data_IF_997570654623
#
_entry.id   IF_997570654623
#
_cell.length_a   1.000
_cell.length_b   1.000
_cell.length_c   1.000
_cell.angle_alpha   90.00
_cell.angle_beta   90.00
_cell.angle_gamma   90.00
#
_symmetry.space_group_name_H-M   'P 1'
#
loop_
_entity.id
_entity.type
_entity.pdbx_description
1 polymer ?
#
# COMPACT_ATOMS: atom_id res chain seq x y z
N UNK A 1 13.26 10.07 -18.06
CA UNK A 1 13.21 9.20 -16.98
C UNK A 1 12.04 8.01 -17.32
N UNK A 2 11.11 7.57 -17.82
CA UNK A 2 10.26 7.06 -18.20
C UNK A 2 11.00 5.81 -19.10
N UNK A 3 11.96 6.55 -20.25
CA UNK A 3 12.98 5.78 -21.21
C UNK A 3 14.00 5.28 -20.62
N UNK A 4 14.30 5.73 -19.61
CA UNK A 4 15.19 5.05 -18.58
C UNK A 4 15.15 3.98 -17.53
N UNK A 5 13.33 3.74 -17.67
CA UNK A 5 12.87 2.95 -16.07
C UNK A 5 13.15 3.45 -14.92
N UNK A 6 13.48 4.87 -14.70
CA UNK A 6 12.80 5.21 -13.46
C UNK A 6 11.91 5.41 -13.03
N UNK A 7 10.68 5.50 -13.65
CA UNK A 7 9.69 5.52 -13.00
C UNK A 7 8.74 4.32 -13.71
N UNK A 8 7.64 3.94 -13.29
CA UNK A 8 6.78 3.15 -14.00
C UNK A 8 5.49 3.63 -14.31
N UNK A 9 5.32 5.08 -14.46
CA UNK A 9 4.42 6.00 -15.09
C UNK A 9 5.21 7.56 -15.20
N UNK A 10 4.41 8.28 -16.07
CA UNK A 10 4.37 9.82 -16.20
C UNK A 10 3.76 10.38 -14.86
N UNK A 11 2.86 10.15 -14.39
CA UNK A 11 2.62 10.63 -13.15
C UNK A 11 3.45 9.93 -11.87
N UNK A 12 4.15 8.73 -11.85
CA UNK A 12 5.11 8.56 -11.03
C UNK A 12 6.23 9.53 -11.29
N UNK A 13 6.89 9.58 -12.15
CA UNK A 13 8.09 10.60 -12.54
C UNK A 13 7.77 11.80 -12.32
N UNK A 14 6.29 12.84 -12.28
CA UNK A 14 6.12 14.23 -12.03
C UNK A 14 6.12 14.11 -10.72
N UNK A 15 5.45 12.78 -10.01
CA UNK A 15 5.15 12.95 -8.22
C UNK A 15 6.83 12.97 -7.75
N UNK A 16 7.89 11.73 -8.25
CA UNK A 16 9.13 12.16 -7.79
C UNK A 16 9.86 13.79 -8.03
N UNK A 17 9.57 14.29 -8.95
CA UNK A 17 10.31 15.28 -9.07
C UNK A 17 9.90 16.38 -8.46
N UNK A 18 8.46 16.45 -8.10
CA UNK A 18 7.48 17.48 -7.34
C UNK A 18 8.02 16.89 -5.63
N UNK A 19 8.38 15.75 -5.41
CA UNK A 19 8.98 15.25 -3.98
C UNK A 19 10.87 16.15 -4.08
N UNK A 20 10.80 16.02 -4.70
CA UNK A 20 12.35 16.65 -4.85
C UNK A 20 12.77 15.11 -5.11
N UNK A 21 12.76 14.08 -5.00
CA UNK A 21 13.45 12.89 -4.96
C UNK A 21 14.26 12.90 -6.16
N UNK A 22 14.56 13.95 -7.36
CA UNK A 22 15.41 13.72 -8.60
C UNK A 22 16.69 14.71 -8.88
N UNK A 23 17.07 14.35 -9.18
CA UNK A 23 18.82 14.49 -9.09
C UNK A 23 19.27 14.30 -10.79
N UNK A 24 19.76 15.63 -11.25
CA UNK A 24 20.15 15.38 -12.66
C UNK A 24 22.00 15.71 -12.10
N UNK A 25 22.81 14.91 -12.30
CA UNK A 25 24.16 15.47 -12.40
C UNK A 25 24.46 15.71 -11.01
N UNK A 26 23.65 15.31 -9.83
CA UNK A 26 24.16 15.30 -8.31
C UNK A 26 22.95 16.64 -8.08
N UNK A 27 22.39 17.68 -9.21
CA UNK A 27 21.85 18.72 -8.37
C UNK A 27 20.04 18.12 -8.54
N UNK A 28 19.56 19.00 -7.16
CA UNK A 28 18.22 17.90 -7.15
C UNK A 28 17.38 19.30 -8.38
N UNK A 29 16.37 18.58 -8.76
CA UNK A 29 15.23 19.50 -9.91
C UNK A 29 14.10 18.64 -9.44
N UNK A 30 13.03 19.84 -8.89
CA UNK A 30 12.02 19.84 -8.60
C UNK A 30 10.95 20.54 -9.36
N UNK A 31 10.92 20.81 -10.87
CA UNK A 31 10.32 21.26 -11.77
C UNK A 31 10.14 20.21 -12.64
N UNK A 32 9.03 19.83 -13.37
CA UNK A 32 8.80 18.96 -13.99
C UNK A 32 8.45 19.43 -15.66
N UNK A 33 9.45 19.39 -16.31
CA UNK A 33 9.32 20.03 -17.69
C UNK A 33 10.91 20.54 -17.71
N UNK A 34 11.71 20.45 -16.95
CA UNK A 34 12.85 21.00 -17.56
C UNK A 34 13.52 19.75 -18.44
N UNK A 35 14.27 20.59 -19.92
CA UNK A 35 14.75 19.99 -20.66
C UNK A 35 16.05 19.45 -20.37
N UNK A 36 16.46 18.09 -20.56
CA UNK A 36 17.97 18.25 -19.91
C UNK A 36 18.59 17.01 -21.25
N UNK A 37 19.44 17.53 -21.79
CA UNK A 37 20.73 16.69 -22.70
C UNK A 37 20.55 14.79 -22.53
N UNK A 38 20.50 14.00 -23.70
CA UNK A 38 20.30 12.69 -23.01
C UNK A 38 21.21 12.38 -22.41
N UNK A 39 22.83 12.96 -22.52
CA UNK A 39 23.70 12.81 -21.87
C UNK A 39 23.75 12.27 -20.51
N UNK A 40 23.03 13.58 -19.45
CA UNK A 40 22.62 13.68 -18.02
C UNK A 40 22.83 12.71 -17.16
N UNK A 41 23.02 12.04 -16.20
CA UNK A 41 23.43 11.51 -14.99
C UNK A 41 21.82 11.62 -14.37
N UNK A 42 20.45 11.18 -14.49
CA UNK A 42 19.30 11.30 -13.66
C UNK A 42 19.63 10.27 -12.69
N UNK A 43 19.19 10.49 -11.03
CA UNK A 43 19.41 9.53 -10.04
C UNK A 43 17.87 10.05 -9.45
N UNK A 44 17.31 8.86 -8.75
CA UNK A 44 16.12 9.01 -8.21
C UNK A 44 16.45 8.52 -6.50
N UNK A 45 16.99 9.84 -5.72
CA UNK A 45 17.31 9.30 -4.39
C UNK A 45 16.06 9.20 -3.55
N UNK A 46 14.68 9.68 -3.61
CA UNK A 46 13.85 9.63 -2.66
C UNK A 46 13.52 7.89 -2.41
N UNK A 47 13.11 8.06 -1.19
CA UNK A 47 12.72 6.74 -0.36
C UNK A 47 11.68 6.16 -1.49
N UNK A 48 11.98 4.93 -2.05
CA UNK A 48 10.26 4.71 -3.02
C UNK A 48 10.26 3.66 -2.33
N UNK A 49 8.88 4.65 -1.72
CA UNK A 49 7.66 3.37 -0.88
C UNK A 49 7.94 2.14 -0.96
N UNK A 50 8.39 0.73 -0.44
CA UNK A 50 8.51 -0.49 -1.13
C UNK A 50 6.65 -0.61 -0.83
N UNK A 51 6.20 -0.42 -0.68
CA UNK A 51 4.29 -0.36 -0.67
C UNK A 51 3.90 0.57 -1.26
N UNK A 52 2.90 0.40 -1.92
CA UNK A 52 1.45 1.04 -2.45
C UNK A 52 1.30 2.56 -1.80
N UNK A 53 1.68 2.33 -0.39
CA UNK A 53 1.23 3.79 0.18
C UNK A 53 2.28 3.67 1.34
N UNK A 54 2.29 4.61 1.82
CA UNK A 54 2.98 5.19 3.44
C UNK A 54 2.31 4.32 4.52
N UNK A 55 1.11 3.73 5.01
CA UNK A 55 0.20 2.98 5.54
C UNK A 55 0.91 1.87 5.63
N UNK A 56 2.01 1.14 4.90
CA UNK A 56 2.62 0.01 4.44
C UNK A 56 3.94 -0.16 5.52
N UNK A 57 4.43 1.25 5.59
CA UNK A 57 5.65 1.56 6.79
C UNK A 57 5.10 1.31 8.01
N UNK A 58 3.53 2.05 8.11
CA UNK A 58 3.41 1.77 9.66
C UNK A 58 3.15 0.69 10.14
N UNK A 59 2.48 -0.42 9.63
CA UNK A 59 2.68 -1.96 9.79
C UNK A 59 4.02 -2.80 9.53
N UNK A 60 4.65 -2.30 8.94
CA UNK A 60 6.06 -2.36 8.61
C UNK A 60 6.85 -2.45 10.27
N UNK A 61 6.65 -1.28 10.66
CA UNK A 61 7.13 -1.06 12.29
C UNK A 61 6.35 -1.61 13.28
N UNK A 62 5.05 -1.63 12.73
CA UNK A 62 4.38 -2.85 14.29
C UNK A 62 4.80 -3.53 14.15
N UNK A 63 5.38 -4.72 13.15
CA UNK A 63 5.53 -5.71 13.42
C UNK A 63 7.13 -5.63 13.54
N UNK A 64 8.05 -4.98 12.99
CA UNK A 64 9.07 -5.02 13.85
C UNK A 64 9.51 -5.01 15.42
N UNK A 65 8.07 -4.08 15.98
CA UNK A 65 8.25 -3.55 17.32
C UNK A 65 7.51 -4.69 18.53
N UNK A 66 6.65 -4.98 17.83
CA UNK A 66 5.75 -6.52 18.57
C UNK A 66 6.11 -7.85 18.30
N UNK A 67 7.30 -8.09 17.25
CA UNK A 67 7.51 -9.53 16.67
C UNK A 67 6.06 -10.09 16.19
N UNK A 68 5.41 -9.41 15.63
CA UNK A 68 4.01 -10.35 14.68
C UNK A 68 4.93 -11.03 13.32
N UNK A 69 4.72 -11.65 13.28
CA UNK A 69 4.81 -12.61 11.99
C UNK A 69 3.07 -12.85 10.72
N UNK A 70 3.44 -12.54 9.64
CA UNK A 70 2.47 -12.82 8.78
C UNK A 70 2.15 -13.82 7.52
N UNK A 71 4.05 -14.36 7.76
CA UNK A 71 4.04 -16.03 7.11
C UNK A 71 3.03 -16.88 7.12
N UNK A 72 2.61 -17.34 5.87
CA UNK A 72 1.24 -18.54 6.11
C UNK A 72 -0.12 -17.79 6.58
N UNK A 73 -0.18 -16.77 6.84
CA UNK A 73 -1.44 -16.41 7.64
C UNK A 73 -2.80 -15.58 6.49
N UNK A 74 -3.64 -16.07 6.67
CA UNK A 74 -4.88 -15.03 6.41
C UNK A 74 -5.01 -14.26 7.10
N UNK A 75 -5.12 -12.33 6.48
CA UNK A 75 -5.08 -11.47 7.17
C UNK A 75 -6.43 -10.76 6.30
N UNK A 76 -6.81 -9.80 7.50
CA UNK A 76 -7.63 -8.74 7.29
C UNK A 76 -7.46 -6.65 7.25
N UNK A 77 -7.28 -6.55 6.23
CA UNK A 77 -7.73 -5.12 6.43
C UNK A 77 -8.49 -4.11 5.83
N UNK A 78 -8.88 -3.82 7.36
CA UNK A 78 -10.63 -3.22 7.81
C UNK A 78 -9.74 -1.09 7.33
N UNK A 79 -10.64 -0.48 6.33
CA UNK A 79 -10.03 0.39 6.14
C UNK A 79 -8.87 0.54 4.65
N UNK A 80 -9.09 -0.09 3.82
CA UNK A 80 -7.89 -0.37 3.38
C UNK A 80 -7.37 0.46 2.07
N UNK A 81 -8.41 1.25 1.80
CA UNK A 81 -7.85 2.50 1.33
C UNK A 81 -7.04 2.11 0.02
N UNK A 82 -6.24 2.48 -0.48
CA UNK A 82 -4.84 2.41 -1.31
C UNK A 82 -4.71 1.20 -1.20
N UNK A 83 -4.55 0.21 -0.04
CA UNK A 83 -3.99 -0.70 0.23
C UNK A 83 -2.63 -1.22 0.53
N UNK A 84 -2.20 -0.03 1.38
CA UNK A 84 -0.30 0.16 2.41
C UNK A 84 -0.60 -0.74 3.14
N UNK A 85 -1.64 -1.26 3.83
CA UNK A 85 -1.11 -2.30 4.69
C UNK A 85 -1.52 -3.58 3.89
N UNK A 86 -2.40 -4.33 3.31
CA UNK A 86 -2.79 -4.81 2.19
C UNK A 86 -1.00 -5.57 1.46
N UNK A 87 -0.19 -4.82 1.18
CA UNK A 87 0.43 -4.74 0.76
C UNK A 87 1.81 -5.12 1.63
N UNK A 88 1.43 -4.15 2.42
CA UNK A 88 3.23 -4.55 3.53
C UNK A 88 2.58 -6.00 3.78
N UNK A 89 1.14 -6.57 3.67
CA UNK A 89 0.71 -8.10 4.52
C UNK A 89 1.31 -9.13 3.66
N UNK A 90 0.75 -8.79 2.30
CA UNK A 90 1.40 -9.23 1.06
C UNK A 90 3.15 -9.96 0.94
N UNK A 91 3.68 -8.45 1.51
CA UNK A 91 5.21 -8.68 1.02
C UNK A 91 5.34 -9.56 2.33
N UNK A 92 5.14 -9.78 3.33
CA UNK A 92 5.77 -9.82 4.57
C UNK A 92 4.83 -11.68 4.63
N UNK A 93 4.46 -12.23 3.36
CA UNK A 93 4.09 -13.88 3.29
C UNK A 93 2.43 -14.16 3.55
N UNK A 94 1.74 -12.92 3.64
CA UNK A 94 0.15 -13.36 4.19
C UNK A 94 0.21 -13.76 3.00
N UNK A 95 -0.94 -15.61 2.94
CA UNK A 95 -1.27 -16.13 2.15
C UNK A 95 -2.77 -15.75 1.45
N UNK A 96 -3.08 -15.02 1.94
CA UNK A 96 -4.47 -14.40 1.31
C UNK A 96 -4.70 -12.92 2.38
N UNK A 97 -5.59 -12.11 1.68
CA UNK A 97 -5.90 -10.57 2.57
C UNK A 97 -6.97 -10.04 2.41
N UNK A 98 -8.12 -9.88 3.02
CA UNK A 98 -9.38 -9.37 2.75
C UNK A 98 -9.11 -8.01 2.45
N UNK A 99 -9.35 -7.47 1.41
CA UNK A 99 -9.60 -5.86 2.01
C UNK A 99 -10.23 -5.03 1.84
N UNK A 100 -11.30 -4.46 3.01
CA UNK A 100 -11.79 -4.33 3.44
C UNK A 100 -12.47 -2.66 3.60
N UNK A 101 -13.10 -2.02 2.53
CA UNK A 101 -13.30 -0.54 2.45
C UNK A 101 -14.91 -0.30 2.29
N UNK A 102 -15.30 0.86 2.85
CA UNK A 102 -16.27 1.60 2.59
C UNK A 102 -16.49 2.45 1.36
N UNK A 103 -15.15 2.84 0.83
CA UNK A 103 -14.65 3.37 -0.67
C UNK A 103 -15.32 2.29 -1.50
N UNK A 104 -14.79 2.85 -2.91
CA UNK A 104 -15.14 2.35 -3.90
C UNK A 104 -13.94 2.90 -4.75
N UNK A 105 -12.96 1.52 -5.65
CA UNK A 105 -12.28 2.06 -7.09
C UNK A 105 -10.92 2.72 -6.21
N UNK A 106 -10.59 2.66 -4.72
CA UNK A 106 -9.32 3.48 -4.08
C UNK A 106 -8.28 2.38 -4.20
N UNK A 107 -8.80 1.14 -4.22
CA UNK A 107 -7.65 -0.05 -3.99
C UNK A 107 -7.03 0.08 -4.96
N UNK A 108 -5.57 0.39 -4.95
CA UNK A 108 -4.24 0.13 -6.01
C UNK A 108 -4.32 -1.19 -7.07
N UNK A 109 -4.77 -0.87 -8.71
CA UNK A 109 -4.53 -1.63 -9.74
C UNK A 109 -3.96 -2.93 -9.23
N UNK A 110 -2.44 -3.19 -9.41
CA UNK A 110 -1.32 -3.92 -8.69
C UNK A 110 -2.12 -5.32 -7.33
N UNK A 111 -3.04 -4.16 -6.60
CA UNK A 111 -3.57 -5.43 -5.32
C UNK A 111 -4.69 -5.85 -5.68
N UNK A 112 -5.88 -4.76 -6.61
CA UNK A 112 -6.66 -5.64 -7.32
C UNK A 112 -6.67 -6.73 -8.02
N UNK A 113 -5.53 -7.07 -8.79
CA UNK A 113 -5.41 -8.17 -9.55
C UNK A 113 -4.43 -9.10 -9.18
N UNK A 114 -4.15 -8.94 -7.30
CA UNK A 114 -3.09 -10.09 -6.75
C UNK A 114 -4.04 -11.19 -6.89
N UNK A 115 -3.65 -12.65 -6.74
CA UNK A 115 -5.06 -13.62 -6.63
C UNK A 115 -4.96 -13.54 -4.82
N UNK A 116 -4.38 -13.57 -4.16
CA UNK A 116 -4.09 -13.57 -2.99
C UNK A 116 -5.34 -12.31 -1.86
N UNK A 117 -5.70 -11.41 -3.09
CA UNK A 117 -6.33 -10.48 -2.12
C UNK A 117 -7.94 -10.27 -2.53
N UNK A 118 -8.77 -10.52 -2.03
CA UNK A 118 -10.12 -10.58 -1.66
C UNK A 118 -10.50 -8.99 -1.92
N UNK A 119 -10.67 -8.36 -2.51
CA UNK A 119 -11.24 -6.64 -2.83
C UNK A 119 -12.69 -6.87 -2.78
N UNK A 120 -13.05 -6.05 -1.10
CA UNK A 120 -14.58 -6.02 0.04
C UNK A 120 -14.56 -4.30 -0.43
N UNK A 121 -14.89 -3.71 -1.39
CA UNK A 121 -15.21 -2.96 -1.39
C UNK A 121 -16.77 -2.07 -1.33
N UNK A 122 -17.27 -0.92 -0.95
CA UNK A 122 -18.24 -0.37 -0.46
C UNK A 122 -19.03 -1.39 0.41
N UNK A 123 -18.51 -1.97 1.49
CA UNK A 123 -18.46 -3.17 2.46
C UNK A 123 -18.25 -2.25 3.81
N UNK A 124 -19.01 -2.13 4.82
CA UNK A 124 -19.11 -1.63 6.41
C UNK A 124 -18.95 -3.18 6.84
N UNK A 125 -17.69 -2.93 7.70
CA UNK A 125 -16.87 -4.25 8.58
C UNK A 125 -18.32 -4.70 9.62
N UNK A 126 -19.20 -3.80 9.73
CA UNK A 126 -20.50 -3.92 10.81
C UNK A 126 -21.37 -4.88 10.43
N UNK A 127 -21.34 -4.92 8.88
CA UNK A 127 -22.22 -5.88 8.33
C UNK A 127 -21.58 -7.34 7.91
N UNK A 128 -20.19 -7.18 7.97
CA UNK A 128 -19.65 -8.79 7.46
C UNK A 128 -19.89 -9.75 8.29
N UNK A 129 -20.27 -10.76 8.29
CA UNK A 129 -20.09 -11.87 8.95
C UNK A 129 -19.31 -12.60 8.46
N UNK A 130 -19.13 -13.82 9.48
CA UNK A 130 -17.88 -14.73 9.35
C UNK A 130 -17.78 -15.66 7.69
N UNK A 131 -19.44 -15.80 7.82
CA UNK A 131 -19.60 -16.69 6.29
C UNK A 131 -19.27 -15.66 5.21
N UNK A 132 -19.07 -14.30 5.10
CA UNK A 132 -18.22 -13.25 3.74
C UNK A 132 -16.87 -13.52 3.59
N UNK A 133 -16.42 -14.37 4.72
CA UNK A 133 -14.98 -14.37 4.53
C UNK A 133 -14.62 -15.45 3.98
N UNK A 134 -15.30 -16.91 4.15
CA UNK A 134 -15.24 -18.46 3.75
C UNK A 134 -14.01 -19.03 4.63
N UNK A 135 -13.34 -18.12 4.70
CA UNK A 135 -12.68 -18.72 6.04
C UNK A 135 -11.75 -17.75 7.08
N UNK A 136 -11.79 -18.14 8.15
CA UNK A 136 -11.46 -17.64 9.55
C UNK A 136 -9.84 -16.58 9.30
N UNK A 137 -9.92 -15.12 9.55
CA UNK A 137 -8.80 -14.38 9.49
C UNK A 137 -7.69 -14.73 10.79
N UNK A 138 -6.59 -14.88 10.60
CA UNK A 138 -5.75 -14.87 11.52
C UNK A 138 -4.66 -13.63 12.61
N UNK A 139 -4.96 -12.83 11.32
CA UNK A 139 -4.46 -11.29 10.96
C UNK A 139 -5.36 -10.41 11.05
N UNK A 140 -5.84 -9.63 11.80
CA UNK A 140 -6.68 -8.40 11.45
C UNK A 140 -5.93 -6.91 12.25
N UNK A 141 -6.40 -6.15 11.03
CA UNK A 141 -5.84 -4.40 11.14
C UNK A 141 -7.18 -3.87 10.75
N UNK A 142 -7.39 -2.71 11.73
CA UNK A 142 -8.46 -1.83 11.48
C UNK A 142 -7.43 -0.12 11.36
N UNK A 143 -7.89 0.23 10.69
CA UNK A 143 -7.65 1.72 10.05
C UNK A 143 -9.24 2.50 10.24
N UNK A 144 -9.77 2.79 11.64
CA UNK A 144 -10.90 3.14 11.41
C UNK A 144 -11.12 3.60 12.81
N UNK A 145 -11.93 5.14 12.68
CA UNK A 145 -12.23 5.99 13.86
C UNK A 145 -12.44 5.35 15.21
N UNK A 146 -12.27 5.34 16.56
CA UNK A 146 -12.11 4.91 17.62
C UNK A 146 -13.72 4.02 17.85
N UNK A 147 -14.78 4.98 17.17
CA UNK A 147 -16.14 4.35 17.42
C UNK A 147 -16.11 2.64 17.21
N UNK A 148 -15.35 2.45 16.41
CA UNK A 148 -15.36 0.67 16.13
C UNK A 148 -15.01 -0.27 16.72
N UNK A 149 -13.97 0.17 17.28
CA UNK A 149 -13.11 -1.22 18.83
C UNK A 149 -13.78 -1.61 19.61
N UNK A 150 -14.78 -1.09 19.56
CA UNK A 150 -16.00 -1.86 21.07
C UNK A 150 -16.56 -2.84 20.93
N UNK A 151 -16.65 -3.24 19.15
CA UNK A 151 -17.97 -4.19 18.73
C UNK A 151 -16.87 -5.67 18.24
N UNK A 152 -15.89 -5.43 18.29
CA UNK A 152 -15.04 -6.43 17.15
C UNK A 152 -13.58 -7.06 17.96
N UNK A 153 -13.55 -6.66 19.29
CA UNK A 153 -12.59 -7.37 19.98
C UNK A 153 -13.13 -9.02 20.31
N UNK A 154 -14.46 -9.86 20.05
CA UNK A 154 -14.59 -11.19 20.00
C UNK A 154 -15.49 -11.52 19.02
N UNK A 155 -14.70 -11.53 18.07
CA UNK A 155 -14.25 -12.88 16.62
C UNK A 155 -13.01 -13.45 16.32
#
# INVERSE_FOLDING_TARGET
>A
MMERALAPSREKAKAFIMAGDVYVDGQKEDKAGTMFPETVKIEVRGNTLPYVSRGGLKLEKAMKNFDVTLDSKVCMDVGASTGGFTDCMLQNGAVKVYSIDVGYGQLDWKLRNDPRVVCMEKTNIRYVVPEDLGEPADFHQLMCPLFLLQKYCFL
#
